data_IF_631192409899
#
_entry.id   IF_631192409899
#
_cell.length_a   1.000
_cell.length_b   1.000
_cell.length_c   1.000
_cell.angle_alpha   90.00
_cell.angle_beta   90.00
_cell.angle_gamma   90.00
#
_symmetry.space_group_name_H-M   'P 1'
#
loop_
_entity.id
_entity.type
_entity.pdbx_description
1 polymer ?
#
# COMPACT_ATOMS: atom_id res chain seq x y z
N UNK A 1 -12.57 0.72 10.89
CA UNK A 1 -13.52 0.48 12.07
C UNK A 1 -12.93 1.26 13.39
N UNK A 2 -11.64 1.30 13.73
CA UNK A 2 -11.51 1.85 14.52
C UNK A 2 -11.13 3.25 15.50
N UNK A 3 -11.78 4.27 14.14
CA UNK A 3 -12.12 5.36 14.10
C UNK A 3 -13.18 5.62 13.53
N UNK A 4 -13.80 5.40 13.81
CA UNK A 4 -15.55 5.13 13.89
C UNK A 4 -15.91 5.80 15.04
N UNK A 5 -16.82 6.45 15.29
CA UNK A 5 -17.89 6.38 16.48
C UNK A 5 -17.82 5.43 17.33
N UNK A 6 -17.79 4.94 18.36
CA UNK A 6 -17.22 3.59 19.30
C UNK A 6 -16.33 2.94 19.13
N UNK A 7 -15.31 2.88 18.36
CA UNK A 7 -14.14 2.33 17.96
C UNK A 7 -13.25 2.58 19.30
N UNK A 8 -11.98 2.02 18.52
CA UNK A 8 -10.63 2.35 20.18
C UNK A 8 -10.63 3.35 20.58
N UNK A 9 -10.63 4.67 19.21
CA UNK A 9 -9.97 6.39 19.76
C UNK A 9 -11.10 7.07 19.69
N UNK A 10 -12.61 6.66 19.63
CA UNK A 10 -13.45 7.18 19.67
C UNK A 10 -13.75 8.30 18.61
N UNK A 11 -14.02 9.50 18.35
CA UNK A 11 -14.77 10.57 17.47
C UNK A 11 -13.13 11.30 17.80
N UNK A 12 -12.85 10.74 16.34
CA UNK A 12 -11.23 11.74 15.80
C UNK A 12 -11.63 12.86 14.99
N UNK A 13 -11.46 13.56 15.26
CA UNK A 13 -11.28 15.31 14.90
C UNK A 13 -10.15 15.84 13.35
N UNK A 14 -9.06 14.75 13.68
CA UNK A 14 -8.26 15.38 12.73
C UNK A 14 -6.71 14.38 13.24
N UNK A 15 -5.83 13.87 12.44
CA UNK A 15 -4.70 13.04 12.57
C UNK A 15 -3.82 14.30 11.95
N UNK A 16 -2.31 14.47 12.74
CA UNK A 16 -1.26 14.75 12.34
C UNK A 16 -0.33 13.74 12.26
N UNK A 17 0.39 13.70 11.03
CA UNK A 17 1.61 12.69 10.93
C UNK A 17 2.87 12.94 10.27
N UNK A 18 3.98 12.70 10.73
CA UNK A 18 5.11 13.40 10.69
C UNK A 18 6.24 12.25 10.91
N UNK A 19 7.36 12.20 10.50
CA UNK A 19 8.61 11.15 9.96
C UNK A 19 9.65 11.41 9.00
N UNK A 20 10.55 10.89 9.37
CA UNK A 20 11.89 10.67 8.70
C UNK A 20 11.56 9.84 8.03
N UNK A 21 12.31 9.34 6.76
CA UNK A 21 12.13 8.16 6.00
C UNK A 21 13.70 8.05 5.36
N UNK A 22 14.18 6.74 5.83
CA UNK A 22 16.20 6.70 5.24
C UNK A 22 16.32 6.25 4.24
N UNK A 23 17.62 5.86 3.99
CA UNK A 23 17.42 5.25 2.46
C UNK A 23 17.61 3.53 2.83
N UNK A 24 17.40 2.98 4.31
CA UNK A 24 16.86 1.93 4.49
C UNK A 24 15.75 2.05 4.74
N UNK A 25 14.44 0.88 4.40
CA UNK A 25 13.39 0.80 3.93
C UNK A 25 12.98 0.74 6.03
N UNK A 26 13.99 0.82 6.73
CA UNK A 26 13.11 1.17 8.43
C UNK A 26 12.64 2.65 8.54
N UNK A 27 11.62 2.66 8.98
CA UNK A 27 11.12 4.22 9.72
C UNK A 27 11.86 4.09 11.30
N UNK A 28 12.85 5.10 10.90
CA UNK A 28 13.80 5.21 12.67
C UNK A 28 12.60 6.44 13.23
N UNK A 29 12.19 7.46 12.84
CA UNK A 29 11.70 8.40 13.44
C UNK A 29 10.31 8.37 12.63
N UNK A 30 9.24 8.15 13.69
CA UNK A 30 7.69 8.55 13.26
C UNK A 30 6.82 8.76 14.27
N UNK A 31 5.82 9.76 14.16
CA UNK A 31 4.73 9.79 15.18
C UNK A 31 3.31 9.95 14.52
N UNK A 32 2.54 9.71 15.07
CA UNK A 32 0.65 9.98 14.52
C UNK A 32 0.05 10.85 16.26
N UNK A 33 -0.09 12.01 15.60
CA UNK A 33 -0.85 12.44 16.34
C UNK A 33 -2.57 13.25 16.49
N UNK A 34 -3.81 11.98 17.06
CA UNK A 34 -5.31 12.02 16.94
C UNK A 34 -5.69 13.08 17.74
N UNK A 35 -6.48 13.63 17.23
CA UNK A 35 -6.92 14.91 18.47
C UNK A 35 -8.36 14.50 18.17
N UNK A 36 -9.03 14.18 19.03
CA UNK A 36 -10.55 14.12 19.61
C UNK A 36 -10.29 13.93 20.97
N UNK A 37 -11.35 13.41 21.96
CA UNK A 37 -11.45 12.79 22.95
C UNK A 37 -11.43 11.52 23.65
N UNK A 38 -10.22 11.58 24.91
CA UNK A 38 -9.89 10.68 25.16
C UNK A 38 -10.20 10.33 26.92
N UNK A 39 -10.14 9.10 26.94
CA UNK A 39 -9.91 8.81 28.74
C UNK A 39 -9.02 7.56 28.56
N UNK A 40 -7.84 8.22 29.49
CA UNK A 40 -6.30 7.92 29.53
C UNK A 40 -6.50 6.16 29.41
N UNK A 41 -7.13 5.96 31.02
CA UNK A 41 -7.46 4.38 31.95
C UNK A 41 -7.97 3.56 30.50
N UNK A 42 -9.00 3.87 30.07
CA UNK A 42 -10.28 2.96 29.41
C UNK A 42 -9.23 3.20 27.87
N UNK A 43 -8.49 3.78 27.27
CA UNK A 43 -7.57 4.32 26.15
C UNK A 43 -6.58 2.77 26.09
N UNK A 44 -5.95 3.23 27.36
CA UNK A 44 -4.75 2.00 27.22
C UNK A 44 -5.38 0.83 27.97
N UNK A 45 -5.71 0.79 28.48
CA UNK A 45 -6.77 -0.91 28.71
C UNK A 45 -7.18 -1.27 27.80
N UNK A 46 -7.63 -0.76 26.74
CA UNK A 46 -8.09 -1.98 25.53
C UNK A 46 -7.07 -1.44 24.13
N UNK A 47 -5.89 -0.84 25.08
CA UNK A 47 -4.62 -0.73 24.00
C UNK A 47 -3.64 -2.25 24.32
N UNK A 48 -3.91 -2.17 25.85
CA UNK A 48 -2.91 -3.63 25.98
C UNK A 48 -3.82 -4.78 25.87
N UNK A 49 -5.05 -5.00 25.43
CA UNK A 49 -6.11 -5.65 25.07
C UNK A 49 -5.76 -6.54 23.49
N UNK A 50 -5.55 -5.22 23.01
CA UNK A 50 -5.50 -4.93 21.22
C UNK A 50 -4.03 -6.00 20.89
N UNK A 51 -3.08 -5.28 21.70
CA UNK A 51 -1.52 -5.58 21.56
C UNK A 51 -1.13 -7.03 22.13
N UNK A 52 -1.68 -7.46 23.20
CA UNK A 52 -2.11 -8.52 24.16
C UNK A 52 -0.79 -9.03 24.94
N UNK A 53 -0.29 -7.85 25.30
CA UNK A 53 1.07 -7.70 26.14
C UNK A 53 0.43 -6.33 27.12
N UNK A 54 1.20 -6.24 28.20
CA UNK A 54 1.08 -5.53 29.22
C UNK A 54 2.00 -4.24 28.74
N UNK A 55 1.53 -2.56 28.98
CA UNK A 55 2.25 -1.72 28.81
C UNK A 55 2.85 -1.16 30.12
N UNK A 56 4.24 -0.56 29.95
CA UNK A 56 5.08 -0.11 31.11
C UNK A 56 4.75 1.04 30.89
N UNK A 57 4.85 2.12 32.62
CA UNK A 57 4.55 3.20 32.23
C UNK A 57 6.08 4.54 32.90
N UNK A 58 6.10 5.43 32.21
CA UNK A 58 7.49 6.01 32.24
C UNK A 58 6.50 7.17 32.64
N UNK A 59 7.56 8.48 33.18
CA UNK A 59 6.69 9.52 33.47
C UNK A 59 8.22 10.17 32.68
N UNK A 60 7.55 10.98 31.41
CA UNK A 60 8.60 12.21 31.23
C UNK A 60 8.18 13.66 30.72
N UNK A 61 8.89 14.38 31.27
CA UNK A 61 8.89 15.72 31.75
C UNK A 61 6.93 15.95 32.37
N UNK A 62 6.30 14.88 32.77
CA UNK A 62 5.60 15.38 33.53
C UNK A 62 4.07 14.81 32.85
N UNK A 63 4.68 14.48 32.03
CA UNK A 63 3.27 13.17 30.62
C UNK A 63 3.76 11.72 31.29
N UNK A 64 2.91 10.73 30.59
CA UNK A 64 2.88 9.42 30.79
C UNK A 64 3.47 9.14 29.64
N UNK A 65 4.61 7.94 29.49
CA UNK A 65 4.61 7.68 28.25
C UNK A 65 4.69 6.05 28.58
N UNK A 66 3.76 5.99 27.93
CA UNK A 66 3.74 4.13 27.87
C UNK A 66 4.40 3.49 27.13
N UNK A 67 4.75 2.01 26.95
CA UNK A 67 5.52 1.35 25.85
C UNK A 67 5.66 0.15 26.17
N UNK A 68 5.88 -1.25 25.34
CA UNK A 68 6.00 -2.78 25.61
C UNK A 68 6.54 -2.74 26.73
N UNK A 69 6.23 -3.38 27.79
CA UNK A 69 6.90 -4.09 28.96
C UNK A 69 8.08 -5.26 28.28
N UNK A 70 7.95 -5.56 27.14
CA UNK A 70 8.92 -6.84 26.46
C UNK A 70 10.00 -6.00 25.85
N UNK A 71 9.96 -5.01 25.41
CA UNK A 71 10.05 -3.93 24.02
C UNK A 71 9.75 -2.33 24.24
N UNK A 72 10.96 -1.79 25.36
CA UNK A 72 10.81 -0.48 25.21
C UNK A 72 10.71 0.56 23.95
N UNK A 73 11.37 -0.01 23.20
CA UNK A 73 11.95 0.23 21.40
C UNK A 73 11.01 0.45 20.74
N UNK A 74 9.96 -0.66 20.44
CA UNK A 74 9.18 -0.60 19.34
C UNK A 74 8.43 0.68 19.47
N UNK A 75 8.24 0.99 20.11
CA UNK A 75 6.77 1.67 20.19
C UNK A 75 6.82 2.75 21.71
N UNK A 76 6.32 3.69 21.63
CA UNK A 76 5.77 4.37 22.60
C UNK A 76 3.94 5.29 22.31
N UNK A 77 3.46 5.43 23.30
CA UNK A 77 2.45 6.08 23.53
C UNK A 77 2.04 7.46 24.38
N UNK A 78 1.13 7.99 24.35
CA UNK A 78 0.72 8.91 25.43
C UNK A 78 -0.32 9.78 25.21
N UNK A 79 -1.00 9.72 26.16
CA UNK A 79 -1.97 10.93 26.26
C UNK A 79 -1.76 11.82 26.81
N UNK A 80 -1.59 13.39 25.99
CA UNK A 80 -1.02 13.99 26.48
C UNK A 80 -1.84 15.50 26.93
N UNK A 81 -3.02 14.86 26.73
CA UNK A 81 -4.18 15.62 27.28
C UNK A 81 -6.04 14.94 26.86
N UNK A 82 -6.44 15.76 27.87
CA UNK A 82 -8.12 15.42 27.06
C UNK A 82 -8.43 15.17 26.16
N UNK A 83 -7.43 16.31 25.08
CA UNK A 83 -7.46 16.07 23.63
C UNK A 83 -6.90 15.77 22.36
N UNK A 84 -5.78 15.06 22.87
CA UNK A 84 -4.21 14.78 21.98
C UNK A 84 -3.90 13.31 22.46
N UNK A 85 -3.68 12.47 21.90
CA UNK A 85 -3.05 11.16 22.05
C UNK A 85 -2.26 11.04 20.83
N UNK A 86 -0.68 11.03 21.52
CA UNK A 86 0.34 10.25 20.33
C UNK A 86 1.07 9.05 20.52
N UNK A 87 1.34 8.74 19.49
CA UNK A 87 1.75 7.20 19.43
C UNK A 87 3.26 7.61 18.14
N UNK A 88 4.44 6.74 18.52
CA UNK A 88 5.42 7.24 17.42
C UNK A 88 6.59 6.15 17.93
N UNK A 89 7.32 6.37 17.30
CA UNK A 89 8.61 5.42 17.23
C UNK A 89 9.93 6.72 17.38
N UNK A 90 11.32 5.79 17.36
CA UNK A 90 12.63 6.43 17.01
C UNK A 90 12.52 7.94 18.30
N UNK A 91 11.84 8.14 19.26
CA UNK A 91 11.88 8.86 20.06
C UNK A 91 11.18 10.21 19.89
N UNK A 92 9.99 10.25 19.17
CA UNK A 92 9.08 11.29 18.83
C UNK A 92 8.07 11.75 19.28
N UNK A 93 8.18 10.71 20.35
CA UNK A 93 7.02 11.33 21.55
C UNK A 93 7.34 12.37 22.56
N UNK A 94 8.73 11.87 23.01
CA UNK A 94 9.72 12.81 23.48
C UNK A 94 10.30 13.78 22.95
N UNK A 95 10.21 14.38 21.52
CA UNK A 95 10.22 15.22 20.98
C UNK A 95 9.13 16.12 20.85
N UNK A 96 7.80 15.39 20.59
CA UNK A 96 6.25 16.39 21.21
C UNK A 96 6.25 16.62 22.34
N UNK A 97 6.71 16.00 23.15
CA UNK A 97 6.35 16.70 24.96
C UNK A 97 7.28 17.62 24.85
N UNK A 98 8.39 17.76 23.87
CA UNK A 98 9.31 18.68 24.43
C UNK A 98 9.36 20.07 23.66
N UNK A 99 8.43 19.88 22.16
CA UNK A 99 8.30 21.11 21.96
C UNK A 99 6.62 21.52 22.97
N UNK A 100 5.64 20.88 23.23
CA UNK A 100 4.78 21.22 23.93
C UNK A 100 5.23 22.02 25.18
N UNK A 101 5.94 21.27 25.84
CA UNK A 101 6.32 21.81 27.14
C UNK A 101 7.33 22.97 27.10
N UNK A 102 7.80 23.64 25.44
CA UNK A 102 8.47 25.06 25.06
C UNK A 102 10.06 24.72 25.75
N UNK A 103 10.39 23.53 25.84
CA UNK A 103 11.92 22.92 25.98
C UNK A 103 12.69 22.75 24.23
N UNK A 104 11.84 22.36 23.25
CA UNK A 104 12.10 22.20 21.99
C UNK A 104 11.45 23.29 20.77
N UNK A 105 12.02 23.67 19.81
CA UNK A 105 11.34 25.06 18.93
C UNK A 105 10.59 23.71 17.68
N UNK A 106 8.97 23.94 17.69
CA UNK A 106 8.75 23.45 16.35
C UNK A 106 9.22 23.53 15.13
N UNK A 107 9.13 22.52 14.14
CA UNK A 107 9.32 22.27 13.05
C UNK A 107 8.93 23.72 11.85
N UNK A 108 9.92 23.84 11.29
CA UNK A 108 10.11 25.44 10.17
C UNK A 108 10.64 25.06 9.06
N UNK A 109 10.61 25.44 8.02
CA UNK A 109 11.29 25.99 6.55
C UNK A 109 10.48 25.11 5.87
N UNK A 110 10.74 25.55 4.55
CA UNK A 110 10.00 25.18 3.32
C UNK A 110 8.96 24.22 3.14
N UNK A 111 9.47 22.80 4.13
CA UNK A 111 8.72 21.59 3.68
C UNK A 111 7.26 21.85 5.34
N UNK A 112 7.62 22.50 6.02
CA UNK A 112 6.74 22.93 6.94
C UNK A 112 5.58 23.92 6.34
N UNK A 113 6.33 25.01 5.93
CA UNK A 113 5.31 26.25 5.06
C UNK A 113 4.15 25.92 3.95
N UNK A 114 4.80 24.51 3.49
CA UNK A 114 3.97 23.88 2.19
C UNK A 114 3.02 22.95 2.79
N UNK A 115 3.21 22.73 4.16
CA UNK A 115 2.31 21.68 4.37
C UNK A 115 1.36 22.52 5.23
N UNK A 116 1.87 24.00 5.71
CA UNK A 116 0.86 24.63 6.40
C UNK A 116 0.17 24.90 5.48
N UNK A 117 0.40 25.49 4.12
CA UNK A 117 -0.16 26.32 2.98
C UNK A 117 -1.89 25.31 2.53
N UNK A 118 -1.21 23.90 2.84
CA UNK A 118 -2.31 23.09 2.62
C UNK A 118 -2.91 22.73 3.41
N UNK A 119 -2.79 22.16 4.53
CA UNK A 119 -3.35 21.79 5.87
C UNK A 119 -4.83 22.06 6.11
N UNK A 120 -5.00 23.29 5.35
CA UNK A 120 -6.47 23.84 5.61
C UNK A 120 -7.73 22.83 4.97
N UNK A 121 -7.89 22.23 4.34
CA UNK A 121 -8.72 21.36 3.53
C UNK A 121 -8.40 20.00 4.43
N UNK A 122 -9.62 19.30 3.77
CA UNK A 122 -9.90 18.12 4.09
C UNK A 122 -8.72 16.97 4.61
N UNK A 123 -7.55 17.06 3.76
CA UNK A 123 -6.41 16.71 3.83
C UNK A 123 -5.04 17.71 3.25
N UNK A 124 -4.32 17.62 3.68
CA UNK A 124 -2.93 17.98 3.86
C UNK A 124 -1.82 17.17 3.60
N UNK A 125 -0.63 17.13 3.35
CA UNK A 125 0.77 16.60 2.66
C UNK A 125 1.56 17.29 2.33
N UNK A 126 2.93 17.59 2.85
CA UNK A 126 4.37 17.30 2.05
C UNK A 126 5.07 16.70 2.27
N UNK A 127 6.11 15.95 1.76
CA UNK A 127 7.27 15.46 1.57
C UNK A 127 8.43 16.35 0.98
N UNK A 128 9.70 16.08 1.67
CA UNK A 128 10.74 16.49 0.31
C UNK A 128 11.35 14.92 -0.04
N UNK A 129 11.37 15.49 -1.58
CA UNK A 129 11.97 14.45 -2.17
C UNK A 129 13.55 14.31 -2.05
N UNK A 130 14.72 12.98 -1.95
CA UNK A 130 15.52 13.04 -2.11
C UNK A 130 15.83 12.68 -3.31
N UNK A 131 17.05 13.68 -3.62
CA UNK A 131 17.74 14.06 -4.87
C UNK A 131 18.42 13.07 -5.49
N UNK A 132 18.71 11.58 -4.84
CA UNK A 132 19.18 10.25 -5.51
C UNK A 132 18.17 9.47 -6.60
N UNK A 133 17.02 10.20 -6.26
CA UNK A 133 15.31 9.66 -6.65
C UNK A 133 15.75 9.47 -8.35
N UNK A 134 16.26 10.54 -9.24
CA UNK A 134 16.33 10.51 -9.70
C UNK A 134 17.29 9.86 -10.90
N UNK A 135 18.50 9.58 -9.75
CA UNK A 135 19.21 8.59 -10.42
C UNK A 135 19.17 7.01 -10.14
N UNK A 136 18.32 6.44 -9.56
CA UNK A 136 18.02 5.44 -9.34
C UNK A 136 16.62 4.64 -10.21
N UNK A 137 15.58 6.29 -11.05
CA UNK A 137 14.57 5.88 -11.78
C UNK A 137 15.20 5.72 -13.05
N UNK A 138 15.12 4.44 -13.62
CA UNK A 138 15.60 4.39 -15.24
C UNK A 138 13.92 4.71 -15.77
N UNK A 139 14.14 5.96 -15.82
CA UNK A 139 12.80 7.08 -16.62
C UNK A 139 12.68 6.57 -18.15
N UNK A 140 14.20 5.96 -18.82
CA UNK A 140 13.39 5.44 -20.27
C UNK A 140 12.64 3.85 -20.24
N UNK A 141 12.80 3.86 -19.00
CA UNK A 141 12.03 1.98 -19.08
C UNK A 141 10.15 2.55 -18.92
N UNK A 142 10.14 3.88 -18.23
CA UNK A 142 8.76 4.11 -18.48
C UNK A 142 8.11 4.05 -19.71
N UNK A 143 6.91 3.13 -19.45
CA UNK A 143 6.31 2.61 -21.14
C UNK A 143 5.22 3.84 -21.42
N UNK A 144 5.46 4.45 -22.76
CA UNK A 144 4.84 5.72 -23.13
C UNK A 144 5.31 7.05 -22.98
N UNK A 145 6.86 7.23 -22.05
CA UNK A 145 7.46 8.18 -21.55
C UNK A 145 8.73 7.87 -22.94
N UNK A 146 9.17 6.99 -22.90
CA UNK A 146 10.64 6.97 -23.18
C UNK A 146 11.09 7.42 -24.66
N UNK A 147 9.96 7.41 -25.57
CA UNK A 147 9.91 7.66 -26.76
C UNK A 147 9.70 9.07 -27.05
N UNK A 148 9.20 10.19 -26.09
CA UNK A 148 8.86 11.26 -26.02
C UNK A 148 10.44 12.28 -26.32
N UNK A 149 10.34 13.56 -27.04
CA UNK A 149 11.18 14.29 -27.51
C UNK A 149 11.37 15.51 -26.06
N UNK A 150 11.48 14.98 -25.36
CA UNK A 150 11.22 16.22 -24.05
C UNK A 150 12.02 15.37 -23.18
N UNK A 151 13.15 16.07 -22.44
CA UNK A 151 14.19 15.57 -21.68
C UNK A 151 13.23 15.67 -20.13
N UNK A 152 12.98 14.93 -19.42
CA UNK A 152 12.78 14.45 -17.76
C UNK A 152 14.06 14.73 -16.66
N UNK A 153 15.00 15.64 -16.95
CA UNK A 153 15.41 16.16 -16.26
C UNK A 153 15.05 17.05 -14.97
N UNK A 154 13.78 17.62 -14.78
CA UNK A 154 13.40 18.55 -13.91
C UNK A 154 13.08 17.46 -12.82
N UNK A 155 12.64 16.30 -13.17
CA UNK A 155 12.61 15.24 -11.95
C UNK A 155 13.46 15.48 -10.80
N UNK A 156 14.80 15.23 -11.32
CA UNK A 156 16.41 15.34 -10.45
C UNK A 156 16.17 16.80 -9.73
N UNK A 157 15.78 18.05 -10.15
CA UNK A 157 15.37 19.48 -9.43
C UNK A 157 14.35 19.27 -8.66
N UNK A 158 13.40 18.72 -8.14
CA UNK A 158 11.84 18.16 -7.34
C UNK A 158 12.60 18.62 -5.96
N UNK A 159 12.68 19.38 -5.28
CA UNK A 159 12.86 19.45 -3.63
C UNK A 159 11.85 18.96 -2.30
N UNK A 160 10.55 19.56 -3.07
CA UNK A 160 9.47 19.04 -2.62
C UNK A 160 7.79 19.09 -3.20
N UNK A 161 6.92 17.90 -2.45
CA UNK A 161 5.85 17.64 -3.08
C UNK A 161 4.77 17.86 -2.15
N UNK A 162 4.06 19.09 -2.45
CA UNK A 162 2.94 18.82 -1.38
C UNK A 162 1.16 18.64 -1.87
N UNK A 163 0.76 18.27 -1.92
CA UNK A 163 -0.78 17.48 -1.88
C UNK A 163 -1.81 17.55 -0.96
N UNK A 164 -2.51 18.84 -1.03
CA UNK A 164 -4.04 19.15 -0.16
C UNK A 164 -5.28 18.85 -1.42
N UNK A 165 -5.80 18.78 -0.62
CA UNK A 165 -7.53 18.46 -1.17
C UNK A 165 -8.84 19.60 0.23
N UNK A 166 -9.61 19.74 -0.89
CA UNK A 166 -10.78 20.21 0.31
C UNK A 166 -11.86 19.83 -0.55
N UNK A 167 -12.77 19.87 0.00
CA UNK A 167 -14.41 19.81 -0.67
C UNK A 167 -15.17 20.68 -0.23
N UNK A 168 -15.54 21.45 -1.16
CA UNK A 168 -16.39 22.86 -1.94
C UNK A 168 -17.36 22.37 -2.90
N UNK A 169 -18.65 22.97 -2.36
CA UNK A 169 -20.15 22.48 -3.26
C UNK A 169 -19.69 21.65 -3.85
N UNK A 170 -19.79 20.53 -3.15
CA UNK A 170 -20.09 19.08 -4.34
C UNK A 170 -19.05 18.65 -5.14
N UNK A 171 -17.55 19.39 -4.84
CA UNK A 171 -16.36 18.67 -5.82
C UNK A 171 -15.20 18.47 -4.51
N UNK A 172 -14.43 17.87 -4.46
CA UNK A 172 -13.22 17.57 -4.38
C UNK A 172 -12.14 18.53 -5.13
N UNK A 173 -11.60 19.79 -4.48
CA UNK A 173 -10.68 20.40 -5.29
C UNK A 173 -9.31 20.70 -4.56
N UNK A 174 -8.57 19.58 -5.83
CA UNK A 174 -7.05 19.30 -5.21
C UNK A 174 -5.64 19.91 -5.86
N UNK A 175 -4.68 20.12 -4.94
CA UNK A 175 -3.72 21.30 -4.60
C UNK A 175 -2.87 20.21 -4.87
N UNK A 176 -2.04 20.48 -5.63
CA UNK A 176 -0.46 19.83 -6.21
C UNK A 176 0.23 20.90 -6.23
N UNK A 177 1.59 20.64 -4.84
CA UNK A 177 2.43 21.75 -4.97
C UNK A 177 3.96 21.37 -5.59
N UNK A 178 4.71 21.68 -6.28
CA UNK A 178 6.31 21.24 -6.76
C UNK A 178 7.02 21.95 -6.52
N UNK A 179 7.46 21.93 -5.59
CA UNK A 179 9.03 23.15 -5.59
C UNK A 179 10.39 22.49 -5.93
N UNK A 180 10.70 23.33 -6.87
CA UNK A 180 12.41 22.47 -7.58
C UNK A 180 13.62 23.75 -6.97
N UNK A 181 14.61 23.35 -6.77
CA UNK A 181 15.94 23.57 -6.74
C UNK A 181 16.34 24.35 -7.77
N UNK A 182 15.89 24.67 -9.50
CA UNK A 182 15.95 25.12 -10.36
C UNK A 182 14.68 25.70 -10.68
N UNK A 183 14.42 27.08 -11.11
CA UNK A 183 13.29 27.86 -11.87
C UNK A 183 13.27 27.09 -13.27
N UNK A 184 14.57 26.58 -14.11
CA UNK A 184 14.06 26.02 -14.91
C UNK A 184 13.28 24.87 -14.83
N UNK A 185 13.58 24.08 -14.32
CA UNK A 185 12.79 22.51 -14.11
C UNK A 185 11.41 23.09 -14.31
N UNK A 186 10.88 23.60 -12.67
CA UNK A 186 9.71 24.27 -13.07
C UNK A 186 8.90 24.35 -14.41
N UNK A 187 9.58 25.01 -14.98
CA UNK A 187 9.15 25.99 -16.42
C UNK A 187 9.06 24.65 -17.44
N UNK A 188 9.83 23.56 -17.43
CA UNK A 188 9.82 22.64 -18.20
C UNK A 188 8.68 21.78 -17.90
N UNK A 189 8.63 22.01 -16.94
CA UNK A 189 7.37 21.05 -16.45
C UNK A 189 6.24 21.44 -16.53
N UNK A 190 6.36 22.76 -16.53
CA UNK A 190 5.15 23.59 -16.81
C UNK A 190 4.78 23.39 -18.68
N UNK A 191 6.06 23.64 -19.19
CA UNK A 191 6.03 23.52 -20.75
C UNK A 191 5.27 22.36 -21.35
N UNK A 192 5.51 21.27 -20.21
CA UNK A 192 5.77 19.53 -20.80
C UNK A 192 4.02 19.49 -20.60
N UNK A 193 3.45 19.51 -19.63
CA UNK A 193 2.16 19.55 -19.20
C UNK A 193 1.29 20.30 -19.85
N UNK A 194 1.55 21.75 -20.16
CA UNK A 194 0.50 22.63 -21.42
C UNK A 194 0.56 21.92 -22.48
N UNK A 195 1.79 21.33 -23.06
CA UNK A 195 1.88 20.36 -24.90
C UNK A 195 1.16 19.69 -24.38
N UNK A 196 0.77 18.44 -23.59
CA UNK A 196 -0.11 17.53 -23.14
C UNK A 196 -1.65 18.28 -23.45
N UNK A 197 -1.96 18.76 -22.80
CA UNK A 197 -2.98 19.50 -22.83
C UNK A 197 -3.79 20.38 -24.27
N UNK A 198 -2.77 20.93 -24.73
CA UNK A 198 -2.90 21.61 -25.82
C UNK A 198 -3.44 20.01 -27.37
N UNK A 199 -2.43 19.06 -26.81
CA UNK A 199 -2.59 17.95 -27.87
C UNK A 199 -3.50 16.84 -27.65
N UNK A 200 -4.40 16.97 -26.21
CA UNK A 200 -5.41 16.54 -26.04
C UNK A 200 -6.45 17.06 -26.20
N UNK A 201 -6.76 18.05 -26.03
CA UNK A 201 -7.73 19.13 -26.60
C UNK A 201 -7.83 18.99 -27.68
N UNK A 202 -6.98 18.91 -28.56
CA UNK A 202 -7.31 18.61 -30.37
C UNK A 202 -7.71 17.20 -30.76
N UNK A 203 -7.83 16.35 -29.59
CA UNK A 203 -8.17 14.80 -30.15
C UNK A 203 -9.15 14.52 -29.42
N UNK A 204 -9.70 15.33 -28.07
CA UNK A 204 -10.97 15.00 -27.24
C UNK A 204 -12.18 15.36 -28.13
N UNK A 205 -12.79 14.37 -28.55
CA UNK A 205 -14.63 14.57 -29.01
C UNK A 205 -15.40 13.67 -28.04
N UNK A 206 -15.28 13.42 -26.67
CA UNK A 206 -15.69 12.90 -25.77
C UNK A 206 -15.86 13.88 -24.75
N UNK A 207 -17.90 14.39 -23.95
CA UNK A 207 -17.95 15.32 -23.40
C UNK A 207 -17.30 15.12 -21.99
N UNK A 208 -17.13 13.92 -21.61
CA UNK A 208 -16.71 13.10 -20.03
C UNK A 208 -15.06 13.55 -20.03
N UNK A 209 -14.11 13.33 -21.32
CA UNK A 209 -12.92 14.02 -21.38
C UNK A 209 -12.62 15.61 -21.44
N UNK A 210 -13.50 16.16 -21.22
CA UNK A 210 -13.53 17.30 -21.64
C UNK A 210 -13.60 17.88 -20.02
N UNK A 211 -14.06 17.15 -19.32
CA UNK A 211 -14.70 17.84 -17.87
C UNK A 211 -13.48 17.95 -17.24
N UNK A 212 -12.61 17.00 -17.14
CA UNK A 212 -11.56 16.90 -16.01
C UNK A 212 -10.47 17.61 -16.99
N UNK A 213 -9.77 18.01 -17.86
CA UNK A 213 -9.06 18.70 -18.44
C UNK A 213 -9.70 20.30 -18.53
N UNK A 214 -10.80 20.52 -18.54
CA UNK A 214 -11.68 21.84 -18.24
C UNK A 214 -11.36 22.39 -16.71
N UNK A 215 -10.93 21.23 -15.69
CA UNK A 215 -10.53 22.16 -14.26
C UNK A 215 -9.02 21.80 -13.78
N UNK A 216 -8.08 21.62 -15.05
CA UNK A 216 -7.43 22.09 -14.42
C UNK A 216 -6.58 23.18 -14.69
N UNK A 217 -6.00 23.70 -13.60
CA UNK A 217 -5.13 25.39 -13.79
C UNK A 217 -3.70 25.05 -13.15
N UNK A 218 -3.03 25.80 -13.96
CA UNK A 218 -1.15 25.66 -13.70
C UNK A 218 -1.06 26.73 -13.13
N UNK A 219 -0.10 27.27 -12.61
CA UNK A 219 0.89 28.34 -11.66
C UNK A 219 2.07 27.82 -11.40
N UNK A 220 2.83 28.91 -11.86
CA UNK A 220 4.07 28.79 -11.49
C UNK A 220 4.67 29.96 -11.07
N UNK A 221 4.93 30.38 -9.75
CA UNK A 221 6.11 31.64 -9.59
C UNK A 221 7.45 30.74 -9.09
N UNK A 222 8.45 31.25 -9.53
CA UNK A 222 9.57 30.88 -9.59
C UNK A 222 10.07 29.59 -9.73
N UNK A 223 10.49 29.25 -9.19
CA UNK A 223 10.45 27.54 -8.84
C UNK A 223 9.45 26.97 -8.17
N UNK A 224 8.53 26.92 -7.89
CA UNK A 224 7.16 26.23 -7.22
C UNK A 224 6.61 26.22 -8.56
N UNK A 225 5.85 25.11 -9.38
CA UNK A 225 4.48 25.00 -10.01
C UNK A 225 3.54 24.81 -8.92
N UNK A 226 2.39 25.13 -8.97
CA UNK A 226 1.07 25.13 -8.28
C UNK A 226 -0.08 24.07 -9.59
N UNK A 227 -0.55 23.17 -9.53
CA UNK A 227 -1.52 22.45 -9.95
C UNK A 227 -2.83 22.48 -9.45
N UNK A 228 -3.82 23.07 -9.60
CA UNK A 228 -5.15 22.63 -9.38
C UNK A 228 -6.00 21.85 -10.05
N UNK A 229 -7.34 21.07 -9.76
CA UNK A 229 -7.81 19.98 -9.97
C UNK A 229 -9.30 20.11 -9.28
N UNK A 230 -10.08 20.47 -10.09
CA UNK A 230 -12.08 20.30 -9.27
C UNK A 230 -12.27 19.11 -10.06
N UNK A 231 -12.36 18.22 -8.71
CA UNK A 231 -13.33 17.21 -9.11
C UNK A 231 -14.62 16.62 -8.98
N UNK A 232 -15.97 16.55 -9.19
CA UNK A 232 -17.18 16.56 -9.06
C UNK A 232 -17.29 15.60 -8.22
N UNK A 233 -17.83 15.40 -6.71
CA UNK A 233 -17.89 14.22 -6.07
C UNK A 233 -18.71 13.54 -6.69
N UNK A 234 -19.33 13.23 -8.08
CA UNK A 234 -20.42 12.53 -8.66
C UNK A 234 -19.21 11.56 -9.50
N UNK A 235 -18.19 12.13 -9.69
CA UNK A 235 -16.93 11.39 -10.89
C UNK A 235 -15.59 10.60 -10.06
N UNK A 236 -15.79 11.07 -8.59
CA UNK A 236 -14.75 10.48 -7.42
C UNK A 236 -14.69 8.78 -7.57
N UNK A 237 -15.76 8.21 -7.59
CA UNK A 237 -16.12 6.63 -7.58
C UNK A 237 -15.74 6.12 -9.16
N UNK A 238 -15.98 6.97 -10.10
CA UNK A 238 -14.95 6.49 -11.20
C UNK A 238 -13.55 6.81 -11.37
N UNK A 239 -13.20 7.92 -10.80
CA UNK A 239 -11.40 8.20 -11.29
C UNK A 239 -10.60 7.30 -10.43
N UNK A 240 -11.10 6.99 -8.72
CA UNK A 240 -10.53 5.81 -8.09
C UNK A 240 -11.18 4.28 -8.20
N UNK A 241 -12.41 4.33 -9.57
CA UNK A 241 -12.53 3.16 -9.93
C UNK A 241 -11.30 2.39 -10.82
N UNK A 242 -10.97 3.42 -11.65
CA UNK A 242 -9.71 3.38 -12.51
C UNK A 242 -8.57 2.78 -11.67
N UNK A 243 -8.30 3.70 -10.56
CA UNK A 243 -7.00 3.37 -9.70
C UNK A 243 -7.02 1.88 -9.25
N UNK A 244 -8.30 1.65 -9.05
CA UNK A 244 -8.22 0.04 -8.85
C UNK A 244 -8.65 -1.02 -9.67
N UNK A 245 -8.78 -0.38 -10.92
CA UNK A 245 -9.10 -1.04 -11.97
C UNK A 245 -8.11 -1.02 -13.30
N UNK A 246 -6.48 -0.87 -12.71
CA UNK A 246 -5.57 -1.59 -13.18
C UNK A 246 -5.06 -1.30 -14.05
N UNK A 247 -5.61 0.48 -14.93
CA UNK A 247 -5.47 1.33 -16.34
C UNK A 247 -3.44 1.60 -16.28
N UNK A 248 -2.53 0.81 -15.69
CA UNK A 248 -1.48 0.82 -16.36
C UNK A 248 -0.76 2.23 -16.31
N UNK A 249 -0.63 3.02 -15.07
CA UNK A 249 0.98 3.84 -14.84
C UNK A 249 1.69 2.48 -14.62
N UNK A 250 2.61 1.86 -16.06
CA UNK A 250 3.58 0.84 -15.76
C UNK A 250 4.88 1.75 -15.26
N UNK A 251 5.10 1.76 -13.83
CA UNK A 251 6.19 1.56 -13.29
C UNK A 251 7.37 0.78 -13.58
N UNK A 252 8.35 1.52 -14.10
CA UNK A 252 9.35 1.02 -14.19
C UNK A 252 9.67 0.77 -12.80
N UNK A 253 10.37 -0.54 -12.82
CA UNK A 253 11.26 -1.32 -11.87
C UNK A 253 11.67 -0.62 -10.98
N UNK A 254 11.11 -0.66 -9.94
CA UNK A 254 11.69 0.10 -8.46
C UNK A 254 10.38 -0.61 -7.31
N UNK A 255 10.91 -1.57 -6.21
CA UNK A 255 9.89 -2.12 -5.75
C UNK A 255 9.20 -1.65 -4.89
N UNK A 256 8.22 -1.61 -5.21
CA UNK A 256 7.11 -1.17 -4.11
C UNK A 256 6.84 -1.23 -2.96
N UNK A 257 7.16 -0.42 -1.81
CA UNK A 257 7.35 -0.67 -0.59
C UNK A 257 6.28 -0.26 0.31
N UNK A 258 5.15 -0.96 0.55
CA UNK A 258 3.87 -0.86 0.77
C UNK A 258 3.86 -0.03 2.13
N UNK A 259 3.14 0.72 2.90
CA UNK A 259 2.46 1.39 3.70
C UNK A 259 2.44 0.78 4.83
N UNK A 260 2.41 0.93 6.31
CA UNK A 260 3.00 0.26 7.16
C UNK A 260 2.32 -0.99 7.45
N UNK A 261 0.62 -0.66 7.10
CA UNK A 261 -0.45 -2.15 7.06
C UNK A 261 0.15 -3.00 6.65
N UNK A 262 0.97 -3.46 5.45
CA UNK A 262 1.52 -4.57 4.45
C UNK A 262 2.55 -4.87 5.48
N UNK A 263 3.01 -4.66 5.84
CA UNK A 263 4.54 -4.81 6.62
C UNK A 263 3.72 -5.46 7.95
N UNK A 264 2.82 -5.11 8.80
CA UNK A 264 1.46 -6.21 10.18
C UNK A 264 1.06 -7.25 9.36
N UNK A 265 0.82 -7.02 7.64
CA UNK A 265 0.16 -8.78 7.00
C UNK A 265 0.84 -9.26 7.00
N UNK A 266 2.47 -8.60 5.73
CA UNK A 266 3.57 -9.55 6.02
C UNK A 266 3.65 -10.49 7.06
N UNK A 267 4.10 -10.00 8.51
CA UNK A 267 3.88 -10.59 9.46
C UNK A 267 2.87 -11.59 9.92
N UNK A 268 1.96 -11.95 9.33
CA UNK A 268 0.65 -12.44 9.60
C UNK A 268 0.36 -13.65 8.56
N UNK A 269 0.82 -13.74 7.15
CA UNK A 269 1.62 -14.56 6.39
C UNK A 269 2.67 -15.54 6.52
N UNK A 270 2.85 -15.83 7.78
CA UNK A 270 3.80 -16.34 8.36
C UNK A 270 4.10 -18.34 8.62
N UNK A 271 2.76 -18.63 8.09
CA UNK A 271 3.16 -19.95 8.43
C UNK A 271 4.14 -20.49 7.38
N UNK A 272 5.68 -20.68 7.67
CA UNK A 272 6.29 -21.60 7.39
C UNK A 272 6.03 -23.09 7.41
N UNK A 273 5.43 -23.62 6.35
CA UNK A 273 5.06 -25.35 6.25
C UNK A 273 6.09 -26.05 6.16
N UNK A 274 7.29 -27.03 7.23
CA UNK A 274 8.26 -27.52 6.65
C UNK A 274 8.09 -28.27 5.69
N UNK A 275 9.01 -28.35 4.58
CA UNK A 275 8.83 -29.36 3.07
C UNK A 275 8.76 -30.63 3.31
N UNK A 276 8.07 -31.56 2.48
CA UNK A 276 8.71 -32.63 2.81
C UNK A 276 9.76 -33.37 2.19
N UNK A 277 9.99 -34.40 2.61
CA UNK A 277 11.18 -35.06 2.37
C UNK A 277 11.59 -35.16 1.60
N UNK A 278 10.82 -35.05 0.12
CA UNK A 278 11.02 -35.29 -1.13
C UNK A 278 10.59 -34.89 -1.80
N UNK A 279 10.92 -34.22 -3.56
CA UNK A 279 9.86 -33.64 -4.38
C UNK A 279 10.20 -34.35 -5.92
N UNK A 280 10.08 -35.65 -6.02
CA UNK A 280 10.46 -36.51 -7.07
C UNK A 280 8.69 -36.45 -7.72
N UNK A 281 9.47 -36.37 -9.30
CA UNK A 281 8.11 -36.87 -10.28
C UNK A 281 8.08 -38.38 -10.16
N UNK A 282 6.58 -38.36 -9.74
CA UNK A 282 5.62 -39.56 -9.53
C UNK A 282 5.12 -40.12 -11.15
N UNK A 283 5.02 -41.43 -11.41
CA UNK A 283 4.17 -41.79 -12.52
C UNK A 283 2.61 -41.02 -12.66
N UNK A 284 2.34 -40.64 -13.94
CA UNK A 284 1.12 -40.33 -13.25
C UNK A 284 0.20 -41.31 -12.89
N UNK A 285 -1.19 -40.79 -12.38
CA UNK A 285 -2.52 -41.56 -11.81
C UNK A 285 -1.65 -42.12 -10.12
N UNK A 286 -0.68 -42.09 -9.91
CA UNK A 286 0.14 -42.59 -8.69
C UNK A 286 -0.88 -41.48 -7.70
N UNK A 287 -1.20 -41.77 -6.36
CA UNK A 287 -1.68 -41.23 -5.51
C UNK A 287 -0.36 -40.76 -4.44
N UNK A 288 -0.03 -39.28 -4.36
CA UNK A 288 0.79 -38.99 -3.31
C UNK A 288 0.31 -38.68 -1.79
N UNK A 289 0.35 -38.86 -0.73
CA UNK A 289 -0.03 -38.41 0.46
C UNK A 289 0.67 -36.95 0.88
N UNK A 290 0.19 -35.51 0.97
CA UNK A 290 0.75 -34.78 1.66
C UNK A 290 0.59 -34.00 3.10
N UNK A 291 1.81 -33.24 3.59
CA UNK A 291 1.59 -33.18 5.10
C UNK A 291 0.47 -32.20 5.23
N UNK A 292 0.02 -30.64 3.94
CA UNK A 292 -0.83 -30.20 4.36
C UNK A 292 -2.16 -30.18 3.16
N UNK A 293 -3.14 -29.74 3.54
CA UNK A 293 -4.20 -29.63 2.01
C UNK A 293 -5.35 -28.10 2.24
N UNK A 294 -5.18 -27.32 1.46
CA UNK A 294 -4.01 -27.43 -0.08
C UNK A 294 -2.51 -27.55 0.21
N UNK A 295 -1.92 -29.07 -0.64
CA UNK A 295 -0.66 -29.57 -0.34
C UNK A 295 0.53 -28.06 -0.52
N UNK A 296 1.57 -27.94 -0.13
CA UNK A 296 2.59 -26.94 -0.23
C UNK A 296 3.92 -27.48 -0.47
N UNK A 297 4.07 -28.64 -0.68
CA UNK A 297 4.91 -29.60 -1.32
C UNK A 297 5.41 -30.91 -1.46
N UNK A 298 6.05 -31.66 -1.87
CA UNK A 298 6.40 -32.98 -1.93
C UNK A 298 6.20 -33.88 -3.62
N UNK A 299 6.03 -34.86 -3.18
CA UNK A 299 6.49 -35.91 -4.73
C UNK A 299 4.84 -35.45 -5.70
N UNK A 300 5.20 -35.22 -6.83
CA UNK A 300 3.67 -34.84 -7.69
C UNK A 300 4.32 -35.61 -9.24
N UNK A 301 3.30 -35.00 -10.17
CA UNK A 301 3.07 -35.65 -11.16
C UNK A 301 4.06 -35.18 -12.12
N UNK A 302 4.94 -35.61 -13.33
CA UNK A 302 5.52 -34.58 -13.79
C UNK A 302 5.02 -34.03 -15.16
N UNK A 303 3.77 -33.71 -15.25
CA UNK A 303 2.52 -32.57 -15.58
C UNK A 303 2.10 -31.44 -14.77
N UNK A 304 2.76 -30.95 -15.14
CA UNK A 304 1.82 -29.28 -14.39
C UNK A 304 0.64 -28.56 -15.17
N UNK A 305 -0.02 -27.39 -14.58
CA UNK A 305 -0.94 -27.25 -15.39
C UNK A 305 -0.82 -25.46 -15.72
N UNK A 306 -1.24 -25.58 -16.87
CA UNK A 306 -1.25 -24.13 -17.44
C UNK A 306 -2.14 -23.02 -16.67
N UNK A 307 -1.20 -21.49 -17.09
CA UNK A 307 -2.16 -20.65 -16.22
C UNK A 307 -3.97 -20.70 -16.36
N UNK A 308 -4.21 -20.22 -15.12
CA UNK A 308 -5.88 -19.77 -15.30
C UNK A 308 -6.62 -20.59 -14.45
N UNK A 309 -7.86 -20.59 -14.63
CA UNK A 309 -9.52 -21.09 -13.68
C UNK A 309 -9.54 -22.06 -14.20
N UNK A 310 -9.91 -23.30 -13.30
CA UNK A 310 -9.83 -24.27 -13.47
C UNK A 310 -11.39 -24.82 -12.28
N UNK A 311 -12.66 -24.51 -12.54
CA UNK A 311 -13.43 -24.98 -11.76
C UNK A 311 -13.94 -26.10 -11.57
N UNK A 312 -13.75 -26.94 -12.42
CA UNK A 312 -13.55 -28.45 -12.29
C UNK A 312 -12.88 -29.32 -11.22
N UNK A 313 -12.25 -28.19 -10.57
CA UNK A 313 -10.63 -28.74 -9.57
C UNK A 313 -9.76 -29.30 -10.34
N UNK A 314 -8.55 -29.06 -9.37
CA UNK A 314 -7.21 -30.32 -10.39
C UNK A 314 -6.91 -30.85 -9.26
N UNK A 315 -6.00 -32.54 -9.62
CA UNK A 315 -5.28 -33.09 -8.60
C UNK A 315 -4.49 -32.42 -7.68
N UNK A 316 -4.46 -32.81 -6.56
CA UNK A 316 -3.04 -32.48 -5.60
C UNK A 316 -1.69 -32.32 -6.07
N UNK A 317 -1.43 -33.49 -7.12
CA UNK A 317 0.09 -34.23 -7.75
C UNK A 317 -0.11 -33.22 -8.99
N UNK A 318 -1.09 -32.41 -9.61
CA UNK A 318 -0.97 -31.68 -10.88
C UNK A 318 -0.32 -30.32 -9.88
N UNK A 319 -1.05 -30.11 -9.21
CA UNK A 319 -0.27 -28.72 -8.40
C UNK A 319 0.39 -28.32 -7.62
N UNK A 320 1.00 -29.13 -7.25
CA UNK A 320 2.44 -29.50 -6.20
C UNK A 320 3.46 -29.35 -7.29
N UNK A 321 3.43 -29.47 -8.91
CA UNK A 321 4.61 -29.36 -9.35
C UNK A 321 4.65 -28.06 -9.76
N UNK A 322 3.15 -27.07 -9.56
CA UNK A 322 2.97 -25.82 -10.11
C UNK A 322 3.45 -25.47 -9.41
N UNK A 323 3.57 -25.69 -8.08
CA UNK A 323 4.60 -24.89 -6.71
C UNK A 323 5.46 -25.01 -6.52
N UNK A 324 6.01 -26.51 -7.27
CA UNK A 324 7.49 -26.88 -7.58
C UNK A 324 8.07 -25.77 -8.56
N UNK A 325 7.70 -25.25 -9.59
CA UNK A 325 7.92 -23.82 -10.58
C UNK A 325 7.56 -22.74 -10.05
N UNK A 326 7.05 -22.79 -8.90
CA UNK A 326 7.05 -20.95 -8.04
C UNK A 326 5.53 -20.48 -8.56
N UNK A 327 4.86 -21.09 -8.79
CA UNK A 327 3.45 -20.80 -9.23
C UNK A 327 2.87 -20.76 -7.88
N UNK A 328 1.63 -19.66 -8.03
CA UNK A 328 0.73 -20.01 -6.66
C UNK A 328 -0.57 -20.57 -7.22
N UNK A 329 -1.14 -21.22 -5.95
CA UNK A 329 -1.65 -22.46 -6.31
C UNK A 329 -3.05 -21.83 -5.57
N UNK A 330 -4.28 -21.14 -6.09
CA UNK A 330 -5.33 -20.42 -5.35
C UNK A 330 -6.81 -21.70 -5.19
N UNK A 331 -6.65 -22.64 -4.26
CA UNK A 331 -7.68 -23.43 -3.79
C UNK A 331 -9.05 -22.61 -3.09
N UNK A 332 -10.21 -22.77 -3.68
CA UNK A 332 -11.24 -22.41 -2.76
C UNK A 332 -12.22 -23.10 -2.63
N UNK A 333 -13.29 -22.72 -2.11
CA UNK A 333 -14.88 -23.81 -1.99
C UNK A 333 -15.46 -22.83 -1.42
N UNK A 334 -16.69 -22.41 -2.80
CA UNK A 334 -17.40 -21.49 -2.11
C UNK A 334 -18.66 -22.04 -3.12
N UNK A 335 -19.75 -22.54 -2.03
CA UNK A 335 -21.73 -22.90 -2.08
C UNK A 335 -21.94 -21.37 -2.82
N UNK A 336 -21.41 -19.87 -2.40
CA UNK A 336 -22.51 -19.19 -3.23
C UNK A 336 -21.50 -18.49 -4.69
N UNK A 337 -22.48 -18.72 -5.59
CA UNK A 337 -21.46 -18.50 -7.07
C UNK A 337 -20.85 -16.94 -7.14
N UNK A 338 -22.06 -16.19 -6.47
CA UNK A 338 -21.41 -14.62 -6.32
C UNK A 338 -20.09 -14.08 -5.73
N UNK A 339 -19.99 -15.55 -4.80
CA UNK A 339 -18.39 -15.31 -4.02
C UNK A 339 -17.17 -16.03 -5.20
N UNK A 340 -17.36 -16.80 -5.95
CA UNK A 340 -16.97 -17.29 -7.04
C UNK A 340 -16.28 -16.45 -7.64
N UNK A 341 -17.72 -15.56 -8.36
CA UNK A 341 -17.55 -14.28 -9.44
C UNK A 341 -16.28 -13.50 -8.81
N UNK A 342 -16.66 -13.18 -7.43
CA UNK A 342 -15.73 -12.02 -6.88
C UNK A 342 -13.98 -12.24 -6.92
N UNK A 343 -14.14 -13.77 -6.53
CA UNK A 343 -12.71 -14.28 -6.43
C UNK A 343 -11.96 -14.50 -8.02
N UNK A 344 -12.78 -14.75 -8.70
CA UNK A 344 -12.03 -14.41 -10.27
C UNK A 344 -11.89 -13.54 -10.28
N UNK A 345 -12.77 -12.34 -10.42
CA UNK A 345 -12.19 -10.65 -10.79
C UNK A 345 -11.25 -10.65 -9.63
N UNK A 346 -10.93 -10.63 -8.94
CA UNK A 346 -9.88 -10.77 -7.77
C UNK A 346 -8.49 -10.91 -8.61
N UNK A 347 -8.74 -12.31 -8.72
CA UNK A 347 -7.36 -12.66 -9.52
C UNK A 347 -7.08 -12.40 -10.90
N UNK A 348 -7.86 -12.43 -11.56
CA UNK A 348 -8.14 -11.31 -12.93
C UNK A 348 -7.52 -10.10 -12.82
N UNK A 349 -7.62 -9.42 -11.64
CA UNK A 349 -7.31 -8.07 -11.44
C UNK A 349 -5.82 -8.44 -11.15
N UNK A 350 -5.54 -9.04 -10.38
CA UNK A 350 -3.82 -9.75 -10.00
C UNK A 350 -3.12 -10.05 -11.28
N UNK A 351 -2.34 -8.97 -11.69
CA UNK A 351 -1.41 -9.22 -12.87
C UNK A 351 -0.62 -10.58 -12.88
N UNK A 352 -0.28 -10.41 -12.02
CA UNK A 352 0.50 -12.10 -11.22
C UNK A 352 0.16 -13.42 -11.77
N UNK A 353 -1.63 -12.84 -11.92
CA UNK A 353 -2.36 -14.45 -12.23
C UNK A 353 -1.80 -14.70 -13.55
N UNK A 354 -1.49 -14.22 -14.27
CA UNK A 354 -2.01 -14.56 -15.95
C UNK A 354 -0.60 -15.53 -16.21
N UNK A 355 0.78 -15.04 -15.19
CA UNK A 355 1.97 -15.73 -15.71
C UNK A 355 2.22 -17.02 -14.24
N UNK A 356 2.14 -16.68 -13.22
CA UNK A 356 2.51 -17.55 -12.03
C UNK A 356 1.08 -17.80 -11.27
N UNK A 357 -0.06 -18.21 -11.73
CA UNK A 357 -1.68 -18.25 -11.23
C UNK A 357 -2.29 -19.54 -11.73
N UNK A 358 -2.54 -20.37 -10.52
CA UNK A 358 -3.97 -21.58 -11.22
C UNK A 358 -4.70 -21.20 -9.82
N UNK A 359 -5.87 -21.13 -10.35
CA UNK A 359 -7.11 -21.03 -9.23
C UNK A 359 -7.97 -22.64 -9.47
N UNK A 360 -8.32 -23.00 -8.64
CA UNK A 360 -9.12 -24.55 -8.60
C UNK A 360 -10.33 -23.99 -7.58
N UNK A 361 -11.37 -25.18 -7.62
CA UNK A 361 -12.20 -25.71 -6.90
C UNK A 361 -11.16 -26.65 -5.88
N UNK A 362 -12.04 -26.58 -4.55
CA UNK A 362 -11.21 -27.72 -3.89
C UNK A 362 -12.16 -27.85 -2.61
N UNK A 363 -12.86 -29.06 -2.81
CA UNK A 363 -13.75 -29.27 -1.76
C UNK A 363 -13.68 -29.52 -0.31
N UNK A 364 -12.28 -29.75 -0.18
CA UNK A 364 -11.43 -30.50 1.25
C UNK A 364 -10.74 -29.38 2.19
N UNK A 365 -11.29 -27.75 1.67
CA UNK A 365 -11.30 -27.27 2.76
C UNK A 365 -12.61 -26.35 3.06
N UNK A 366 -13.00 -25.47 3.94
CA UNK A 366 -13.90 -25.30 4.77
C UNK A 366 -14.86 -24.59 3.66
N UNK A 367 -16.23 -24.65 3.30
CA UNK A 367 -16.96 -23.69 2.72
C UNK A 367 -17.10 -21.94 3.16
N UNK A 368 -17.11 -21.45 2.64
CA UNK A 368 -16.37 -19.77 2.56
C UNK A 368 -14.74 -19.25 2.53
N UNK A 369 -14.38 -20.54 2.40
CA UNK A 369 -12.32 -20.38 1.97
C UNK A 369 -11.68 -20.46 1.17
N UNK A 370 -10.76 -19.42 1.33
CA UNK A 370 -9.66 -19.78 0.07
C UNK A 370 -8.35 -19.60 0.59
N UNK A 371 -7.48 -20.47 -0.12
CA UNK A 371 -6.28 -21.06 0.55
C UNK A 371 -5.62 -20.44 -1.11
N UNK A 372 -4.53 -19.84 -0.54
CA UNK A 372 -3.31 -19.58 -1.31
C UNK A 372 -2.08 -20.38 -1.11
N UNK A 373 -1.67 -21.12 -2.21
CA UNK A 373 -0.19 -21.80 -1.59
C UNK A 373 0.63 -21.54 -2.32
N UNK A 374 1.97 -21.57 -2.00
CA UNK A 374 3.22 -21.27 -2.48
C UNK A 374 4.34 -22.41 -1.96
N UNK A 375 5.57 -22.89 -2.97
CA UNK A 375 6.12 -23.65 -1.88
C UNK A 375 6.44 -23.63 -0.22
N UNK A 376 6.47 -24.55 -0.16
CA UNK A 376 6.23 -24.49 2.13
C UNK A 376 5.85 -23.22 2.43
N UNK A 377 4.47 -22.42 2.22
CA UNK A 377 3.70 -21.46 2.47
C UNK A 377 2.25 -22.03 2.09
N UNK A 378 1.47 -21.80 3.05
CA UNK A 378 -0.07 -21.40 3.03
C UNK A 378 -0.89 -20.17 3.84
N UNK A 379 -1.84 -19.67 2.77
CA UNK A 379 -2.41 -18.18 3.65
C UNK A 379 -3.98 -19.16 3.66
N UNK A 380 -4.88 -19.21 4.65
CA UNK A 380 -6.22 -19.09 4.59
C UNK A 380 -7.02 -17.59 4.95
N UNK A 381 -8.16 -17.45 3.76
CA UNK A 381 -8.88 -16.64 4.33
C UNK A 381 -9.96 -17.05 4.27
N UNK A 382 -10.87 -16.44 5.02
CA UNK A 382 -12.57 -16.51 4.74
C UNK A 382 -13.09 -15.46 3.89
N UNK A 383 -13.65 -15.70 2.62
CA UNK A 383 -14.06 -14.94 1.47
C UNK A 383 -13.11 -14.58 0.39
N UNK A 384 -13.69 -13.38 -0.03
CA UNK A 384 -12.30 -13.10 -1.21
C UNK A 384 -12.03 -11.73 -0.26
N UNK A 385 -10.47 -11.22 -0.27
CA UNK A 385 -9.84 -10.33 0.40
C UNK A 385 -8.98 -10.27 -0.85
N UNK A 386 -9.23 -8.84 -1.91
CA UNK A 386 -8.09 -8.62 -3.10
C UNK A 386 -6.68 -8.31 -2.76
N UNK A 387 -6.29 -7.47 -1.56
CA UNK A 387 -5.34 -6.98 -0.90
C UNK A 387 -4.41 -8.10 -0.37
N UNK A 388 -5.09 -9.22 0.47
CA UNK A 388 -3.97 -10.38 0.43
C UNK A 388 -3.45 -10.91 -0.71
N UNK A 389 -4.81 -11.60 -1.49
CA UNK A 389 -3.96 -12.09 -2.64
C UNK A 389 -3.09 -11.43 -3.47
N UNK A 390 -3.49 -10.20 -3.91
CA UNK A 390 -2.24 -9.39 -4.23
C UNK A 390 -0.96 -9.67 -3.78
N UNK A 391 -0.91 -9.38 -2.22
CA UNK A 391 0.40 -9.29 -1.43
C UNK A 391 1.20 -11.00 -1.48
N UNK A 392 0.10 -11.54 -1.55
CA UNK A 392 0.68 -12.83 -1.46
C UNK A 392 1.46 -13.17 -2.54
N UNK A 393 0.68 -12.79 -3.83
CA UNK A 393 1.05 -13.02 -5.10
C UNK A 393 2.90 -12.32 -5.48
N UNK A 394 2.54 -11.05 -4.80
CA UNK A 394 3.86 -10.18 -4.73
C UNK A 394 4.78 -11.30 -4.39
N UNK A 395 4.36 -11.57 -2.69
CA UNK A 395 5.83 -11.80 -2.23
C UNK A 395 6.45 -13.04 -2.81
N UNK A 396 5.69 -14.02 -3.37
CA UNK A 396 5.80 -15.65 -3.22
C UNK A 396 6.10 -16.17 -4.96
N UNK A 397 5.09 -15.27 -5.97
CA UNK A 397 4.82 -15.95 -7.13
C UNK A 397 6.81 -16.05 -8.06
N UNK A 398 6.68 -17.19 -8.35
CA UNK A 398 8.35 -17.31 -8.74
C UNK A 398 9.36 -16.91 -7.82
N UNK A 399 9.20 -16.86 -6.80
CA UNK A 399 10.53 -16.89 -5.44
C UNK A 399 10.45 -17.62 -4.80
N UNK A 400 9.85 -18.47 -4.50
CA UNK A 400 9.93 -19.61 -3.25
C UNK A 400 9.51 -21.55 -3.92
N UNK A 401 9.47 -21.42 -4.82
CA UNK A 401 9.68 -22.58 -5.55
C UNK A 401 11.35 -22.78 -5.81
N UNK A 402 11.51 -24.45 -6.05
CA UNK A 402 13.06 -24.80 -5.91
C UNK A 402 12.99 -23.97 -7.99
N UNK A 403 12.36 -24.43 -8.60
CA UNK A 403 12.44 -23.86 -10.26
C UNK A 403 11.75 -22.77 -9.99
N UNK A 404 12.29 -22.02 -11.70
CA UNK A 404 11.24 -20.57 -11.90
C UNK A 404 10.95 -20.89 -13.22
N UNK A 405 9.52 -21.48 -13.23
CA UNK A 405 8.94 -21.75 -14.58
C UNK A 405 7.51 -21.18 -14.55
N UNK A 406 7.13 -20.28 -15.44
CA UNK A 406 5.79 -19.86 -15.40
C UNK A 406 4.94 -20.51 -16.04
N UNK A 407 3.76 -20.95 -15.15
CA UNK A 407 2.78 -21.83 -15.67
C UNK A 407 2.22 -21.98 -17.37
#
# INVERSE_FOLDING_TARGET
DQFRSGGLFGDISRADIFGEITDGDDVEYFAVLLHGSFDEDSLIAKLESVFGHDLAQRVYKGAIVYSPADDADEFALSVLDSSTFVMGIGGAINDVIDIKTGDADPASGALMDTFNDLSGGLFGFALKVPQDIADEADLGSIPGLGDLPISLDFISALDIVGLGGDLDDGSLDLVVTMDFTDEKAAESLEAFISGIVTLASGFLSDPRTSGILGGLEIDRDGSRLTIKVSIPTADIPGLFGDLTTGTSFQSSAGTSRGVPETRLLEAAVRDKIAIMPSALHVAEGQKVEYSTNPPTSGDHWARWADCGWYPGGLPDEVITHNLEHGNIVVSYNFANPAQVTELRQALEATGLFKIWGVARSHDKIADGEVALSAWGRVHFMEGVRTGEIGLFFETFAGKTGPERIAC
#
